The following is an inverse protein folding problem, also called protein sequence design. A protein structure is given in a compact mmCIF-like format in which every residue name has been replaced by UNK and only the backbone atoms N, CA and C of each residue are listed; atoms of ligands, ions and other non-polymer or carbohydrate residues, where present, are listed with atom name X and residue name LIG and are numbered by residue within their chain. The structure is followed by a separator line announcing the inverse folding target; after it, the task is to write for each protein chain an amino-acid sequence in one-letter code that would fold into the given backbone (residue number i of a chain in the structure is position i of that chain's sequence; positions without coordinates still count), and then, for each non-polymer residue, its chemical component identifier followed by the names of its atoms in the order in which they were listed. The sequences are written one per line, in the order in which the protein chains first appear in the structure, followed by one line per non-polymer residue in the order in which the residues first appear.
data_IF_256694173304
#
_entry.id   IF_256694173304
#
_cell.length_a   1.000
_cell.length_b   1.000
_cell.length_c   1.000
_cell.angle_alpha   90.00
_cell.angle_beta   90.00
_cell.angle_gamma   90.00
#
_symmetry.space_group_name_H-M   'P 1'
#
loop_
_entity.id
_entity.type
_entity.pdbx_description
1 polymer ?
#
# COMPACT_ATOMS: atom_id res chain seq x y z
N UNK A 1 14.33 -42.24 31.07
CA UNK A 1 14.01 -43.89 31.29
C UNK A 1 14.70 -44.32 32.25
N UNK A 2 14.40 -43.87 33.74
CA UNK A 2 14.52 -45.24 34.87
C UNK A 2 13.43 -45.11 35.79
N UNK A 3 12.95 -45.61 36.55
CA UNK A 3 11.85 -45.68 36.90
C UNK A 3 11.45 -45.33 38.81
N UNK A 4 10.74 -45.12 39.29
CA UNK A 4 10.61 -45.28 41.04
C UNK A 4 9.29 -44.69 41.34
N UNK A 5 8.80 -45.93 41.70
CA UNK A 5 7.31 -46.67 42.08
C UNK A 5 6.73 -46.52 43.39
N UNK A 6 5.33 -46.58 43.22
CA UNK A 6 4.22 -47.18 44.30
C UNK A 6 4.38 -46.57 45.52
N UNK A 7 2.92 -46.59 46.09
CA UNK A 7 2.26 -47.02 47.11
C UNK A 7 1.28 -46.50 47.46
N UNK A 8 -0.31 -46.18 47.09
CA UNK A 8 -1.05 -47.61 48.13
C UNK A 8 -1.06 -47.39 49.38
N UNK A 9 -1.88 -47.26 50.03
CA UNK A 9 -2.61 -47.57 51.48
C UNK A 9 -3.72 -46.72 51.77
N UNK A 10 -4.99 -46.77 51.37
CA UNK A 10 -5.59 -48.05 51.30
C UNK A 10 -6.04 -47.47 53.07
N UNK A 11 -7.14 -47.48 52.90
CA UNK A 11 -8.60 -47.77 54.30
C UNK A 11 -8.58 -46.40 54.88
N UNK A 12 -10.10 -46.22 55.68
CA UNK A 12 -11.10 -46.69 55.33
C UNK A 12 -12.23 -46.33 56.49
N UNK A 13 -13.19 -45.33 56.02
CA UNK A 13 -14.69 -45.18 56.60
C UNK A 13 -15.80 -44.46 56.49
N UNK A 14 -16.61 -44.96 55.64
CA UNK A 14 -17.64 -45.74 56.22
C UNK A 14 -19.02 -44.77 56.60
N UNK A 15 -20.09 -44.55 56.26
CA UNK A 15 -21.07 -44.02 56.37
C UNK A 15 -21.51 -42.48 55.87
N UNK A 16 -22.79 -42.67 55.15
CA UNK A 16 -23.70 -42.17 55.02
C UNK A 16 -24.57 -42.18 54.25
N UNK A 17 -25.86 -43.12 53.73
CA UNK A 17 -26.99 -43.36 53.14
C UNK A 17 -27.72 -41.47 53.13
N UNK A 18 -27.58 -41.29 52.18
CA UNK A 18 -28.81 -39.77 52.21
C UNK A 18 -29.47 -40.04 50.48
N UNK A 19 -30.10 -40.60 50.33
CA UNK A 19 -31.18 -40.58 48.99
C UNK A 19 -31.46 -39.55 49.02
N UNK A 20 -30.85 -38.91 48.24
CA UNK A 20 -31.52 -37.33 47.43
C UNK A 20 -32.46 -38.12 46.45
N UNK A 21 -33.55 -37.38 46.64
CA UNK A 21 -34.69 -37.32 45.29
C UNK A 21 -34.08 -37.08 44.30
N UNK A 22 -34.37 -37.36 43.01
CA UNK A 22 -34.25 -37.45 41.43
C UNK A 22 -35.65 -36.02 41.54
N UNK A 23 -35.02 -35.07 41.14
CA UNK A 23 -36.33 -34.27 41.08
C UNK A 23 -35.40 -33.03 40.21
N UNK A 24 -35.84 -32.47 39.35
CA UNK A 24 -35.69 -31.58 38.18
C UNK A 24 -34.39 -32.55 37.42
N UNK A 25 -34.34 -31.84 36.10
CA UNK A 25 -34.83 -31.22 35.41
C UNK A 25 -35.78 -31.61 34.17
N UNK A 26 -37.51 -31.79 34.09
CA UNK A 26 -37.48 -32.13 32.87
C UNK A 26 -37.27 -30.93 31.72
N UNK A 27 -36.60 -32.08 30.82
CA UNK A 27 -36.61 -30.84 29.62
C UNK A 27 -37.31 -29.51 29.18
N UNK A 28 -37.09 -28.29 29.75
CA UNK A 28 -37.00 -27.17 28.75
C UNK A 28 -36.49 -27.41 27.80
N UNK A 29 -36.06 -28.25 26.91
CA UNK A 29 -35.44 -27.64 25.74
C UNK A 29 -36.31 -26.57 25.07
N UNK A 30 -35.75 -25.57 25.19
CA UNK A 30 -36.41 -24.43 24.10
C UNK A 30 -37.21 -25.06 23.22
N UNK A 31 -38.18 -24.93 22.65
CA UNK A 31 -38.64 -25.37 21.46
C UNK A 31 -37.29 -25.14 20.41
N UNK A 32 -36.96 -25.86 19.84
CA UNK A 32 -35.86 -25.12 18.60
C UNK A 32 -36.98 -24.99 17.96
N UNK A 33 -37.17 -23.27 17.73
CA UNK A 33 -38.37 -22.90 16.84
C UNK A 33 -37.59 -22.50 15.76
N UNK A 34 -38.67 -23.76 14.77
CA UNK A 34 -37.62 -24.15 13.47
C UNK A 34 -38.16 -22.54 12.72
N UNK A 35 -37.77 -21.94 12.28
CA UNK A 35 -38.12 -20.67 11.73
C UNK A 35 -38.47 -21.25 10.49
N UNK A 36 -39.84 -21.07 9.96
CA UNK A 36 -40.23 -21.72 8.69
C UNK A 36 -39.85 -20.42 7.62
N UNK A 37 -39.29 -20.59 6.74
CA UNK A 37 -38.98 -19.46 6.18
C UNK A 37 -40.11 -19.21 4.96
N UNK A 38 -40.68 -18.62 4.93
CA UNK A 38 -41.88 -18.31 4.33
C UNK A 38 -41.97 -17.30 3.39
N UNK A 39 -42.64 -17.44 2.27
CA UNK A 39 -42.55 -16.30 0.82
C UNK A 39 -42.09 -14.87 1.29
N UNK A 40 -42.96 -14.28 2.28
CA UNK A 40 -42.27 -12.88 2.49
C UNK A 40 -41.19 -12.69 3.38
N UNK A 41 -40.64 -13.61 3.92
CA UNK A 41 -39.03 -13.53 3.61
C UNK A 41 -38.32 -13.10 2.25
N UNK A 42 -38.51 -13.83 1.12
CA UNK A 42 -37.83 -14.01 0.01
C UNK A 42 -38.54 -12.29 -0.41
N UNK A 43 -39.47 -12.25 -0.45
CA UNK A 43 -40.43 -10.76 -0.75
C UNK A 43 -39.27 -9.27 0.03
N UNK A 44 -39.27 -9.10 1.66
CA UNK A 44 -38.73 -8.97 1.79
C UNK A 44 -37.20 -8.54 1.44
N UNK A 45 -36.61 -9.66 1.32
CA UNK A 45 -35.21 -10.04 0.82
C UNK A 45 -34.96 -9.03 -0.81
N UNK A 46 -35.75 -9.31 -1.31
CA UNK A 46 -35.73 -8.45 -2.70
C UNK A 46 -36.24 -7.17 -2.43
N UNK A 47 -37.29 -6.46 -1.62
CA UNK A 47 -36.95 -5.41 -1.35
C UNK A 47 -35.92 -4.44 -0.93
N UNK A 48 -35.00 -5.39 -0.23
CA UNK A 48 -33.94 -4.95 0.26
C UNK A 48 -32.89 -4.97 -0.54
N UNK A 49 -32.51 -5.86 -1.38
CA UNK A 49 -31.25 -5.74 -2.22
C UNK A 49 -31.71 -4.96 -3.33
N UNK A 50 -33.37 -4.72 -3.77
CA UNK A 50 -33.22 -3.81 -4.81
C UNK A 50 -33.24 -1.91 -4.63
N UNK A 51 -33.72 -1.83 -3.04
CA UNK A 51 -33.30 -0.42 -2.50
C UNK A 51 -32.00 -0.26 -2.79
N UNK A 52 -31.31 -1.44 -2.26
CA UNK A 52 -29.80 -1.34 -2.08
C UNK A 52 -29.34 -0.87 -3.79
N UNK A 53 -29.44 -1.65 -4.78
CA UNK A 53 -28.76 -1.37 -6.05
C UNK A 53 -29.23 -0.39 -6.76
N UNK A 54 -30.90 0.28 -6.39
CA UNK A 54 -31.41 1.67 -6.63
C UNK A 54 -30.84 2.97 -6.09
N UNK A 55 -30.36 2.56 -5.10
CA UNK A 55 -29.58 3.78 -4.07
C UNK A 55 -28.13 3.43 -4.68
N UNK A 56 -27.04 2.60 -4.96
CA UNK A 56 -25.88 2.33 -5.62
C UNK A 56 -25.73 3.33 -6.95
N UNK A 57 -27.44 3.01 -8.01
CA UNK A 57 -27.49 3.55 -9.40
C UNK A 57 -27.48 4.88 -9.39
N UNK A 58 -28.30 5.71 -8.43
CA UNK A 58 -28.36 7.10 -8.17
C UNK A 58 -27.53 7.63 -7.71
N UNK A 59 -26.54 7.52 -7.02
CA UNK A 59 -25.57 7.70 -6.21
C UNK A 59 -26.00 8.06 -4.65
N UNK A 60 -26.70 7.54 -4.26
CA UNK A 60 -27.67 7.36 -2.52
C UNK A 60 -26.59 6.84 -1.09
N UNK A 61 -25.31 6.98 -1.63
CA UNK A 61 -24.40 6.55 -0.81
C UNK A 61 -24.66 6.37 0.49
N UNK A 62 -25.51 7.65 1.41
CA UNK A 62 -26.51 7.64 2.77
C UNK A 62 -27.54 6.25 2.99
N UNK A 63 -28.26 6.11 2.01
CA UNK A 63 -28.93 4.52 2.10
C UNK A 63 -28.54 3.65 1.55
N UNK A 64 -27.37 3.68 1.00
CA UNK A 64 -26.23 2.37 0.40
C UNK A 64 -25.65 1.89 1.79
N UNK A 65 -25.13 2.77 2.32
CA UNK A 65 -24.98 2.51 3.86
C UNK A 65 -25.37 1.97 4.94
N UNK A 66 -26.65 2.70 5.13
CA UNK A 66 -27.37 1.85 5.73
C UNK A 66 -28.14 0.97 5.57
N UNK A 67 -28.46 0.43 4.68
CA UNK A 67 -28.54 -0.84 4.17
C UNK A 67 -27.96 -1.96 5.08
N UNK A 68 -26.42 -1.65 4.04
CA UNK A 68 -25.26 -2.12 4.66
C UNK A 68 -25.13 -2.35 6.52
N UNK A 69 -25.70 -1.28 6.89
CA UNK A 69 -26.20 -1.25 8.66
C UNK A 69 -24.01 -1.12 9.41
N UNK A 70 -23.92 0.15 8.05
CA UNK A 70 -22.50 0.49 8.29
C UNK A 70 -22.62 2.00 8.43
N UNK A 71 -22.13 2.34 9.73
CA UNK A 71 -22.51 3.75 10.24
C UNK A 71 -21.40 4.66 9.21
N UNK A 72 -21.21 5.63 8.74
CA UNK A 72 -20.83 6.36 8.03
C UNK A 72 -19.18 7.18 8.45
N UNK A 73 -19.25 7.47 9.52
CA UNK A 73 -18.49 8.22 10.61
C UNK A 73 -17.51 6.54 10.94
N UNK A 74 -17.47 5.46 10.77
CA UNK A 74 -16.51 4.76 11.21
C UNK A 74 -15.81 4.13 9.91
N UNK A 75 -15.78 4.75 9.05
CA UNK A 75 -14.59 5.02 7.79
C UNK A 75 -14.04 5.95 7.95
N UNK A 76 -12.80 5.61 7.67
CA UNK A 76 -11.15 6.50 7.59
C UNK A 76 -11.68 7.60 6.62
N UNK A 77 -11.87 7.69 5.88
CA UNK A 77 -12.74 8.94 4.78
C UNK A 77 -14.47 8.99 4.53
N UNK A 78 -15.02 9.80 5.62
CA UNK A 78 -16.48 9.50 5.78
C UNK A 78 -16.75 10.31 4.71
N UNK A 79 -16.47 11.70 4.20
CA UNK A 79 -16.52 12.62 3.30
C UNK A 79 -16.82 11.18 1.97
N UNK A 80 -16.06 10.36 1.36
CA UNK A 80 -16.53 9.60 0.07
C UNK A 80 -17.14 8.87 -0.21
N UNK A 81 -18.24 8.58 1.50
CA UNK A 81 -19.26 7.72 1.44
C UNK A 81 -20.51 9.03 1.28
N UNK A 82 -20.70 10.56 1.00
CA UNK A 82 -21.40 11.17 0.85
C UNK A 82 -22.26 11.28 -0.34
N UNK A 83 -23.55 11.64 0.06
CA UNK A 83 -24.09 12.10 -1.27
C UNK A 83 -23.90 12.78 -2.33
N UNK A 84 -23.22 13.64 -1.16
CA UNK A 84 -22.66 15.15 -2.79
C UNK A 84 -21.54 14.43 -3.10
N UNK A 85 -20.41 13.07 -2.69
CA UNK A 85 -19.46 12.94 -3.30
C UNK A 85 -19.98 11.45 -4.16
N UNK A 86 -20.47 11.02 -3.73
CA UNK A 86 -20.50 9.32 -4.62
C UNK A 86 -21.73 9.60 -5.74
N UNK A 87 -22.52 10.85 -5.75
CA UNK A 87 -23.28 11.31 -6.50
C UNK A 87 -22.87 11.10 -7.99
N UNK A 88 -21.51 12.11 -7.69
CA UNK A 88 -20.75 12.34 -8.85
C UNK A 88 -19.82 11.66 -8.75
N UNK A 89 -19.26 10.26 -8.20
CA UNK A 89 -18.70 9.43 -9.09
C UNK A 89 -19.03 8.21 -10.27
N UNK A 90 -18.26 7.89 -11.23
CA UNK A 90 -18.78 7.34 -12.16
C UNK A 90 -18.73 5.93 -12.19
N UNK A 91 -18.99 5.37 -13.45
CA UNK A 91 -18.90 3.86 -13.29
C UNK A 91 -19.17 3.11 -12.06
N UNK A 92 -20.40 3.41 -11.23
CA UNK A 92 -21.33 3.18 -10.67
C UNK A 92 -21.96 1.91 -11.43
N UNK A 93 -22.43 1.05 -10.59
CA UNK A 93 -23.35 -0.18 -10.35
C UNK A 93 -24.55 0.29 -10.58
N UNK A 94 -25.40 -0.05 -12.39
CA UNK A 94 -26.08 0.19 -12.92
C UNK A 94 -26.84 -0.86 -13.34
N UNK A 95 -28.58 -0.45 -13.45
CA UNK A 95 -29.45 -1.57 -14.18
C UNK A 95 -29.03 -3.15 -13.34
N UNK A 96 -29.43 -3.38 -11.95
CA UNK A 96 -28.99 -4.08 -11.06
C UNK A 96 -30.47 -5.17 -11.30
N UNK A 97 -30.26 -6.14 -11.86
CA UNK A 97 -31.19 -7.36 -11.97
C UNK A 97 -31.19 -8.00 -10.86
N UNK A 98 -32.57 -8.74 -9.90
CA UNK A 98 -31.82 -10.02 -9.03
C UNK A 98 -32.63 -11.46 -10.06
N UNK A 99 -31.33 -12.43 -9.84
CA UNK A 99 -31.60 -13.30 -10.70
C UNK A 99 -31.92 -14.88 -10.18
N UNK A 100 -31.71 -14.49 -8.52
CA UNK A 100 -31.83 -15.58 -7.76
C UNK A 100 -31.70 -15.30 -6.45
N UNK A 101 -32.83 -16.05 -5.44
CA UNK A 101 -32.81 -15.52 -4.32
C UNK A 101 -32.82 -16.78 -3.35
N UNK A 102 -31.68 -17.07 -2.59
CA UNK A 102 -31.91 -18.09 -1.53
C UNK A 102 -31.91 -17.73 -0.58
N UNK A 103 -33.23 -18.00 0.52
CA UNK A 103 -33.04 -17.69 2.10
C UNK A 103 -32.57 -18.85 2.96
N UNK A 104 -32.01 -18.41 3.65
CA UNK A 104 -31.17 -20.01 4.68
C UNK A 104 -31.62 -19.71 6.27
N UNK A 105 -32.86 -20.52 7.01
CA UNK A 105 -33.00 -20.55 8.30
C UNK A 105 -31.73 -20.64 8.88
N UNK A 106 -31.49 -20.03 9.85
CA UNK A 106 -29.98 -19.44 10.53
C UNK A 106 -29.42 -21.02 10.79
N UNK A 107 -28.42 -20.91 10.13
CA UNK A 107 -26.75 -22.23 10.95
C UNK A 107 -26.63 -22.20 12.34
N UNK A 108 -26.53 -22.95 12.56
CA UNK A 108 -25.80 -23.38 14.30
C UNK A 108 -24.91 -22.56 15.01
N UNK A 109 -24.29 -21.57 13.82
CA UNK A 109 -22.89 -20.66 13.85
C UNK A 109 -23.49 -19.33 14.08
N UNK A 110 -24.62 -18.68 13.33
CA UNK A 110 -25.04 -17.55 13.33
C UNK A 110 -26.21 -16.76 14.02
N UNK A 111 -26.97 -18.49 14.23
CA UNK A 111 -28.27 -17.77 15.09
C UNK A 111 -29.10 -16.94 14.33
N UNK A 112 -28.86 -17.11 13.40
CA UNK A 112 -29.72 -15.75 12.80
C UNK A 112 -30.22 -16.13 10.85
N UNK A 113 -31.36 -16.12 10.87
CA UNK A 113 -31.27 -16.46 9.35
C UNK A 113 -30.70 -15.19 8.35
N UNK A 114 -30.16 -16.15 6.89
CA UNK A 114 -28.79 -15.25 6.17
C UNK A 114 -29.46 -15.36 4.82
N UNK A 115 -29.17 -14.40 3.88
CA UNK A 115 -30.11 -14.90 2.47
C UNK A 115 -28.37 -14.54 1.70
N UNK A 116 -28.63 -14.92 0.17
CA UNK A 116 -28.19 -14.82 -0.65
C UNK A 116 -28.51 -14.42 -1.65
N UNK A 117 -28.04 -13.32 -2.39
CA UNK A 117 -29.14 -12.78 -3.99
C UNK A 117 -28.13 -12.97 -5.17
N UNK A 118 -28.38 -13.44 -6.14
CA UNK A 118 -27.71 -13.27 -7.32
C UNK A 118 -28.24 -12.46 -7.96
N UNK A 119 -27.27 -11.35 -8.67
CA UNK A 119 -28.21 -9.92 -9.32
C UNK A 119 -26.92 -10.09 -10.59
N UNK A 120 -27.25 -9.51 -11.49
CA UNK A 120 -26.79 -9.05 -12.87
C UNK A 120 -26.97 -7.58 -13.17
N UNK A 121 -26.06 -6.80 -12.94
CA UNK A 121 -25.62 -5.42 -13.38
C UNK A 121 -24.40 -5.15 -14.39
N UNK A 122 -24.73 -3.75 -14.74
CA UNK A 122 -23.66 -2.87 -15.41
C UNK A 122 -23.11 -1.95 -14.68
N UNK A 123 -21.80 -1.52 -15.17
CA UNK A 123 -21.12 -0.47 -14.93
C UNK A 123 -21.83 0.76 -15.48
N UNK A 124 -22.33 1.93 -14.68
CA UNK A 124 -22.29 3.26 -15.75
C UNK A 124 -21.02 3.19 -16.89
N UNK A 125 -21.50 3.83 -18.10
CA UNK A 125 -20.55 3.77 -19.35
C UNK A 125 -20.12 2.36 -19.77
N UNK A 126 -20.46 1.40 -19.25
CA UNK A 126 -19.78 -0.45 -20.07
C UNK A 126 -21.47 -0.92 -20.05
N UNK A 127 -21.20 -1.66 -21.33
CA UNK A 127 -22.31 -2.34 -21.96
C UNK A 127 -22.75 -4.15 -21.56
N UNK A 128 -21.30 -4.04 -20.47
CA UNK A 128 -21.48 -5.47 -20.52
C UNK A 128 -21.87 -6.33 -18.66
N UNK A 129 -22.90 -6.77 -18.88
CA UNK A 129 -23.43 -7.35 -17.72
C UNK A 129 -22.34 -7.94 -17.12
N UNK A 130 -22.20 -8.13 -15.30
CA UNK A 130 -21.76 -8.96 -14.53
C UNK A 130 -22.28 -9.20 -13.27
N UNK A 131 -21.96 -10.38 -13.17
CA UNK A 131 -22.96 -11.10 -12.16
C UNK A 131 -22.08 -10.74 -10.91
N UNK A 132 -22.75 -10.48 -9.54
CA UNK A 132 -22.38 -10.46 -8.00
C UNK A 132 -23.49 -11.24 -7.01
N UNK A 133 -22.92 -11.47 -6.00
CA UNK A 133 -23.74 -12.05 -4.85
C UNK A 133 -23.67 -11.03 -3.61
N UNK A 134 -25.01 -10.95 -2.79
CA UNK A 134 -25.23 -9.81 -2.53
C UNK A 134 -25.73 -10.68 -0.76
N UNK A 135 -24.89 -10.62 -0.04
CA UNK A 135 -25.20 -11.32 1.45
C UNK A 135 -26.14 -10.76 2.11
N UNK A 136 -27.18 -11.10 2.67
CA UNK A 136 -27.94 -10.49 4.04
C UNK A 136 -27.86 -11.08 5.40
N UNK A 137 -27.68 -10.64 6.44
CA UNK A 137 -28.17 -11.36 7.63
C UNK A 137 -29.62 -10.83 8.05
N UNK A 138 -30.24 -11.19 8.89
CA UNK A 138 -31.24 -10.74 9.81
C UNK A 138 -30.85 -10.19 10.94
N UNK A 139 -31.09 -8.99 11.16
CA UNK A 139 -31.09 -8.32 12.52
C UNK A 139 -32.32 -8.24 12.76
N UNK A 140 -32.81 -7.78 14.26
CA UNK A 140 -33.66 -7.21 15.18
C UNK A 140 -34.67 -6.30 14.35
N UNK A 141 -33.63 -5.28 13.31
CA UNK A 141 -34.51 -4.29 12.87
C UNK A 141 -35.05 -4.72 11.40
N UNK A 142 -34.74 -5.91 10.84
CA UNK A 142 -34.60 -6.58 9.60
C UNK A 142 -33.47 -6.93 8.85
N UNK A 143 -33.86 -7.12 7.38
CA UNK A 143 -32.78 -7.90 6.54
C UNK A 143 -31.67 -6.46 6.76
N UNK A 144 -30.56 -7.13 6.69
CA UNK A 144 -28.93 -6.14 6.09
C UNK A 144 -28.29 -7.11 5.57
N UNK A 145 -27.46 -5.87 4.50
CA UNK A 145 -26.24 -6.51 3.38
C UNK A 145 -25.40 -6.40 4.12
N UNK A 146 -24.84 -8.07 4.15
CA UNK A 146 -23.55 -8.05 5.05
C UNK A 146 -22.30 -7.40 3.42
N UNK A 147 -21.32 -6.70 4.04
CA UNK A 147 -20.12 -6.08 3.47
C UNK A 147 -19.26 -7.45 2.24
N UNK A 148 -19.32 -8.36 2.77
CA UNK A 148 -18.58 -9.29 1.79
C UNK A 148 -19.21 -9.50 0.17
N UNK A 149 -18.83 -8.55 -0.66
CA UNK A 149 -19.01 -8.76 -2.17
C UNK A 149 -18.36 -7.56 -3.13
N UNK A 150 -18.39 -7.94 -4.49
CA UNK A 150 -17.96 -6.98 -5.72
C UNK A 150 -19.03 -5.68 -5.51
N UNK A 151 -20.23 -5.89 -5.17
CA UNK A 151 -21.22 -4.46 -4.05
C UNK A 151 -21.34 -3.92 -3.45
N UNK A 152 -20.24 -4.51 -2.49
CA UNK A 152 -20.24 -3.54 -0.67
C UNK A 152 -19.22 -2.85 -1.10
N UNK A 153 -19.12 -2.43 0.34
CA UNK A 153 -17.67 -1.52 1.05
C UNK A 153 -16.64 -2.24 0.33
N UNK A 154 -15.74 -1.83 -0.37
CA UNK A 154 -14.27 -2.51 -1.29
C UNK A 154 -13.16 -1.15 -0.27
N UNK A 155 -12.09 -2.42 0.74
CA UNK A 155 -11.02 -1.56 1.00
C UNK A 155 -10.21 -1.63 -0.07
N UNK A 156 -9.90 -0.29 -0.51
CA UNK A 156 -9.00 0.17 -1.39
C UNK A 156 -7.42 0.46 -0.67
N UNK A 157 -6.48 -0.50 -0.89
CA UNK A 157 -5.18 -0.41 -0.47
C UNK A 157 -4.19 0.33 -1.51
N UNK A 158 -4.12 1.70 -1.30
CA UNK A 158 -3.30 2.71 -1.74
C UNK A 158 -1.38 2.88 -1.22
N UNK A 159 -0.52 1.88 -1.81
CA UNK A 159 0.66 2.17 -1.33
C UNK A 159 1.25 2.97 -2.10
N UNK A 160 1.67 4.27 -1.12
CA UNK A 160 2.59 5.27 -1.66
C UNK A 160 3.97 5.12 -0.93
N UNK A 161 4.98 5.04 -1.57
CA UNK A 161 6.75 5.44 -1.05
C UNK A 161 6.62 6.42 -0.80
N UNK A 162 7.61 6.76 0.25
CA UNK A 162 8.27 7.85 0.79
C UNK A 162 7.40 9.06 0.95
N UNK A 163 6.28 9.39 1.60
CA UNK A 163 5.49 10.50 2.79
C UNK A 163 4.31 11.18 2.35
N UNK A 164 4.12 10.73 0.96
CA UNK A 164 3.09 11.64 0.23
C UNK A 164 1.65 11.66 0.54
N UNK A 165 0.97 12.58 0.53
CA UNK A 165 -0.33 12.71 0.77
C UNK A 165 -1.48 12.17 -0.28
N UNK A 166 -2.25 10.83 -0.27
CA UNK A 166 -3.10 10.90 -1.64
C UNK A 166 -4.41 11.69 -0.92
N UNK A 167 -5.21 12.22 -1.94
CA UNK A 167 -6.40 12.59 -2.36
C UNK A 167 -6.93 11.60 -3.25
N UNK A 168 -8.38 11.42 -2.49
CA UNK A 168 -9.57 11.00 -3.28
C UNK A 168 -10.29 11.91 -3.80
N UNK A 169 -10.34 11.94 -5.27
CA UNK A 169 -11.84 12.66 -5.52
C UNK A 169 -11.85 13.95 -4.66
N UNK A 170 -10.90 14.59 -4.37
CA UNK A 170 -10.88 15.99 -3.65
C UNK A 170 -11.50 15.90 -2.45
N UNK A 171 -12.14 14.99 -2.20
CA UNK A 171 -12.67 14.69 -0.31
C UNK A 171 -12.31 14.11 0.71
N UNK A 172 -11.24 13.02 0.61
CA UNK A 172 -10.33 12.68 1.67
C UNK A 172 -9.01 12.73 1.30
N UNK A 173 -8.50 13.17 2.24
CA UNK A 173 -6.64 13.10 2.58
C UNK A 173 -5.81 12.10 3.45
N UNK A 174 -5.28 11.34 3.03
CA UNK A 174 -4.98 10.07 3.80
C UNK A 174 -3.52 10.73 4.01
N UNK A 175 -3.11 10.62 5.22
CA UNK A 175 -1.46 10.84 5.77
C UNK A 175 -0.40 10.04 5.23
N UNK A 176 0.88 10.64 5.30
CA UNK A 176 1.53 9.25 5.07
C UNK A 176 1.77 8.10 6.39
N UNK A 177 2.32 6.88 6.16
CA UNK A 177 3.19 6.31 6.89
C UNK A 177 2.64 4.75 7.00
N UNK A 178 1.41 4.73 6.75
CA UNK A 178 0.94 3.65 6.74
C UNK A 178 -0.10 3.35 5.72
N UNK A 179 -0.34 1.98 4.65
CA UNK A 179 -0.53 1.69 3.53
C UNK A 179 -2.11 1.93 4.04
N UNK A 180 -2.52 3.59 3.50
CA UNK A 180 -3.55 3.87 3.68
C UNK A 180 -4.94 3.06 3.06
N UNK A 181 -5.35 2.61 3.46
CA UNK A 181 -6.43 1.36 3.04
C UNK A 181 -7.44 2.27 3.32
N UNK A 182 -8.27 2.83 2.30
CA UNK A 182 -9.64 3.70 2.53
C UNK A 182 -10.90 3.26 1.88
N UNK A 183 -11.58 2.93 2.64
CA UNK A 183 -12.78 1.95 2.32
C UNK A 183 -13.92 3.21 1.65
N UNK A 184 -14.31 2.58 0.39
CA UNK A 184 -15.25 3.55 -0.42
C UNK A 184 -16.10 2.07 -0.97
N UNK A 185 -17.27 2.87 -1.84
CA UNK A 185 -18.57 2.14 -2.35
C UNK A 185 -17.97 2.07 -3.50
N UNK A 186 -18.57 1.16 -4.58
CA UNK A 186 -18.13 0.55 -5.62
C UNK A 186 -18.37 1.87 -6.41
N UNK A 187 -17.45 2.42 -7.32
CA UNK A 187 -17.47 3.35 -8.47
C UNK A 187 -15.87 4.03 -9.07
N UNK A 188 -15.49 4.42 -9.49
CA UNK A 188 -14.46 5.07 -10.30
C UNK A 188 -14.06 6.57 -9.63
N UNK A 189 -12.98 5.90 -8.96
CA UNK A 189 -12.65 7.47 -8.20
C UNK A 189 -11.25 7.88 -8.71
N UNK A 190 -11.35 9.47 -8.95
CA UNK A 190 -10.16 9.81 -9.53
C UNK A 190 -9.18 10.07 -7.89
N UNK A 191 -7.71 9.19 -8.33
CA UNK A 191 -6.74 9.33 -7.32
C UNK A 191 -5.83 10.53 -7.67
N UNK A 192 -5.23 11.42 -7.01
CA UNK A 192 -4.36 12.50 -6.87
C UNK A 192 -3.29 12.05 -6.21
N UNK A 193 -2.44 12.23 -5.94
CA UNK A 193 -1.41 12.34 -4.98
C UNK A 193 -0.17 13.29 -4.77
N UNK A 194 -0.07 13.95 -3.74
CA UNK A 194 0.67 15.51 -3.45
C UNK A 194 1.79 14.45 -2.59
N UNK A 195 2.95 15.11 -3.34
CA UNK A 195 4.34 14.84 -2.81
C UNK A 195 4.58 15.85 -1.53
N UNK A 196 4.53 16.16 -0.07
CA UNK A 196 4.97 16.65 0.87
C UNK A 196 6.17 17.43 0.87
N UNK A 197 6.90 15.93 0.02
CA UNK A 197 8.60 17.13 -0.43
C UNK A 197 8.85 17.80 -1.61
N UNK A 198 7.48 17.97 -2.54
CA UNK A 198 7.86 18.85 -3.53
C UNK A 198 8.71 17.97 -5.00
N UNK A 199 9.25 16.86 -4.39
CA UNK A 199 10.57 16.27 -5.11
C UNK A 199 9.58 15.24 -6.86
N UNK A 200 8.42 14.99 -6.21
CA UNK A 200 7.96 14.00 -6.80
C UNK A 200 6.55 14.42 -7.14
N UNK A 201 6.12 14.02 -8.73
CA UNK A 201 4.78 14.13 -8.86
C UNK A 201 4.24 12.64 -9.82
N UNK A 202 2.47 12.39 -9.45
CA UNK A 202 2.63 11.46 -10.28
C UNK A 202 1.01 12.43 -11.08
N UNK A 203 0.99 11.98 -12.35
CA UNK A 203 -0.15 12.53 -12.98
C UNK A 203 -1.72 11.77 -12.55
N UNK A 204 -2.28 12.87 -12.40
CA UNK A 204 -4.07 12.02 -11.57
C UNK A 204 -4.47 11.09 -12.31
N UNK A 205 -4.62 10.02 -11.78
CA UNK A 205 -5.26 8.38 -12.33
C UNK A 205 -6.69 8.05 -11.99
N UNK A 206 -7.24 7.58 -13.02
CA UNK A 206 -8.88 7.12 -12.31
C UNK A 206 -8.54 5.29 -11.80
N UNK A 207 -8.96 4.79 -10.59
CA UNK A 207 -9.22 3.91 -9.83
C UNK A 207 -10.98 3.37 -9.63
N UNK A 208 -10.85 2.12 -10.49
CA UNK A 208 -12.41 1.19 -10.61
C UNK A 208 -12.41 0.24 -8.99
N UNK A 209 -13.35 0.31 -8.64
CA UNK A 209 -13.73 -0.14 -7.74
C UNK A 209 -14.88 -0.96 -7.53
N UNK A 210 -15.04 -2.35 -7.79
CA UNK A 210 -14.14 -3.52 -7.25
C UNK A 210 -13.23 -3.43 -8.47
N UNK A 211 -11.93 -3.26 -8.31
CA UNK A 211 -11.02 -3.84 -9.26
C UNK A 211 -9.99 -4.54 -8.80
N UNK A 212 -8.22 -3.78 -8.65
CA UNK A 212 -7.35 -4.75 -7.90
C UNK A 212 -7.63 -3.91 -6.39
N UNK A 213 -7.51 -4.87 -5.40
CA UNK A 213 -7.46 -5.01 -4.15
C UNK A 213 -5.92 -4.33 -3.52
N UNK A 214 -5.15 -4.08 -4.57
CA UNK A 214 -4.17 -3.41 -4.34
C UNK A 214 -3.98 -2.69 -5.54
N UNK A 215 -2.94 -0.62 -5.06
CA UNK A 215 -2.68 -0.02 -6.27
C UNK A 215 -1.09 0.51 -5.97
N UNK A 216 -0.24 -0.23 -6.03
CA UNK A 216 1.22 0.54 -5.91
C UNK A 216 1.21 1.83 -6.87
N UNK A 217 1.15 3.23 -6.45
CA UNK A 217 1.59 4.55 -6.43
C UNK A 217 2.98 4.69 -6.75
N UNK A 218 3.61 4.94 -7.69
CA UNK A 218 5.10 5.07 -7.98
C UNK A 218 5.51 6.71 -8.81
N UNK A 219 5.82 7.72 -7.46
CA UNK A 219 5.98 8.77 -7.84
C UNK A 219 6.98 8.75 -8.87
N UNK A 220 6.90 9.83 -9.74
CA UNK A 220 8.49 10.29 -10.76
C UNK A 220 8.17 11.24 -9.98
N UNK A 221 10.11 11.94 -10.22
CA UNK A 221 10.73 13.19 -10.03
C UNK A 221 10.58 13.87 -10.93
N UNK A 222 10.05 15.37 -10.58
CA UNK A 222 10.01 16.28 -10.82
C UNK A 222 10.91 16.77 -12.33
N UNK A 223 10.52 16.72 -13.34
CA UNK A 223 11.89 17.42 -14.52
C UNK A 223 13.02 18.41 -14.17
N UNK A 224 11.97 19.56 -13.75
CA UNK A 224 12.71 20.80 -13.06
C UNK A 224 13.71 20.49 -11.50
N UNK A 225 13.13 19.37 -11.23
CA UNK A 225 14.23 18.50 -9.86
C UNK A 225 15.36 18.28 -10.41
N UNK A 226 14.90 16.97 -11.42
CA UNK A 226 15.64 16.12 -12.17
C UNK A 226 17.49 16.58 -12.90
N UNK A 227 16.65 18.37 -13.19
CA UNK A 227 17.41 19.15 -14.20
C UNK A 227 18.49 19.75 -13.49
N UNK A 228 18.38 19.89 -11.76
CA UNK A 228 19.20 20.71 -10.88
C UNK A 228 19.62 19.57 -10.23
N UNK A 229 19.73 18.52 -9.84
CA UNK A 229 20.05 17.43 -9.81
C UNK A 229 21.37 16.91 -10.67
N UNK A 230 21.17 16.62 -11.54
CA UNK A 230 22.22 16.65 -13.01
C UNK A 230 23.19 17.37 -13.04
N UNK A 231 22.83 18.84 -12.80
CA UNK A 231 23.42 19.97 -12.71
C UNK A 231 24.56 19.73 -11.81
N UNK A 232 24.24 20.11 -10.32
CA UNK A 232 24.91 19.91 -9.20
C UNK A 232 25.90 18.61 -9.41
N UNK A 233 25.59 17.67 -9.49
CA UNK A 233 26.01 16.31 -9.59
C UNK A 233 27.11 16.48 -10.69
N UNK A 234 26.67 17.15 -12.00
CA UNK A 234 27.69 16.91 -13.13
C UNK A 234 29.16 17.82 -12.70
N UNK A 235 28.17 19.29 -12.31
CA UNK A 235 29.38 20.05 -11.48
C UNK A 235 30.71 20.00 -10.70
N UNK A 236 29.65 19.04 -9.51
CA UNK A 236 30.79 18.39 -8.50
C UNK A 236 31.96 17.59 -9.30
N UNK A 237 31.13 16.57 -10.21
CA UNK A 237 32.31 15.12 -10.67
C UNK A 237 33.44 16.10 -11.23
N UNK A 238 32.83 17.37 -12.40
CA UNK A 238 33.76 18.27 -12.79
C UNK A 238 34.87 18.76 -12.37
N UNK A 239 34.31 19.25 -11.54
CA UNK A 239 35.10 19.73 -9.90
C UNK A 239 36.39 19.22 -9.51
N UNK A 240 35.76 18.08 -9.16
CA UNK A 240 36.15 17.11 -8.68
C UNK A 240 37.63 16.53 -10.12
N UNK A 241 36.89 16.26 -11.04
CA UNK A 241 38.37 15.88 -12.32
C UNK A 241 39.01 17.02 -12.58
N UNK A 242 38.60 17.73 -12.47
CA UNK A 242 39.39 18.88 -12.59
C UNK A 242 40.61 19.13 -11.46
N UNK A 243 40.34 19.18 -10.32
CA UNK A 243 41.21 19.80 -9.36
C UNK A 243 40.87 18.72 -8.18
N UNK A 244 41.58 17.71 -8.33
CA UNK A 244 40.75 16.05 -6.98
C UNK A 244 41.30 16.55 -5.87
N UNK A 245 42.51 17.87 -5.57
CA UNK A 245 43.14 18.14 -4.16
C UNK A 245 42.20 19.60 -3.66
N UNK A 246 41.90 20.15 -4.60
CA UNK A 246 41.10 21.21 -4.06
C UNK A 246 39.64 21.19 -3.11
N UNK A 247 38.92 20.06 -3.61
CA UNK A 247 37.65 19.61 -3.21
C UNK A 247 37.79 19.07 -1.92
N UNK A 248 37.81 19.02 -0.67
CA UNK A 248 37.91 17.60 -0.07
C UNK A 248 36.94 17.15 0.39
N UNK A 249 35.66 16.80 -0.74
CA UNK A 249 35.01 16.06 -0.69
C UNK A 249 34.95 15.07 -1.93
N UNK A 250 36.18 15.09 -2.53
CA UNK A 250 36.83 13.94 -3.60
C UNK A 250 36.45 12.28 -3.39
N UNK A 251 36.13 11.70 -3.85
CA UNK A 251 35.98 10.48 -3.68
C UNK A 251 37.35 9.83 -3.22
N UNK A 252 37.49 8.55 -2.05
CA UNK A 252 38.71 8.16 -1.31
C UNK A 252 39.71 7.55 -2.65
N UNK A 253 39.04 7.11 -3.49
CA UNK A 253 39.51 6.25 -4.76
C UNK A 253 40.29 7.47 -5.66
N UNK A 254 40.03 8.88 -5.76
CA UNK A 254 40.85 9.30 -6.39
C UNK A 254 42.09 10.23 -5.75
N UNK A 255 41.67 9.98 -4.53
CA UNK A 255 43.76 10.11 -3.77
C UNK A 255 44.22 9.03 -3.64
N UNK A 256 44.23 7.94 -3.91
CA UNK A 256 45.30 6.73 -4.28
C UNK A 256 45.77 6.82 -5.35
N UNK A 257 45.24 7.39 -6.66
CA UNK A 257 45.56 7.33 -8.02
C UNK A 257 46.57 8.39 -8.03
N UNK A 258 46.21 9.67 -7.40
CA UNK A 258 46.96 10.71 -7.24
C UNK A 258 48.38 11.03 -6.33
N UNK A 259 48.28 10.08 -5.34
CA UNK A 259 49.85 9.86 -5.01
C UNK A 259 50.66 9.05 -5.31
N UNK A 260 49.88 7.95 -6.55
CA UNK A 260 51.02 7.25 -7.49
C UNK A 260 51.27 7.88 -8.75
N UNK A 261 50.85 8.69 -9.74
CA UNK A 261 50.91 9.59 -10.40
C UNK A 261 51.40 10.99 -10.42
N UNK A 262 52.49 11.24 -11.27
CA UNK A 262 52.43 12.83 -12.20
C UNK A 262 51.64 12.77 -12.94
N UNK A 263 50.53 13.19 -12.96
CA UNK A 263 49.45 13.26 -14.24
C UNK A 263 49.88 14.33 -14.84
N UNK A 264 49.71 13.81 -16.38
CA UNK A 264 50.29 14.68 -17.57
C UNK A 264 49.15 14.93 -18.26
N UNK A 265 47.79 14.04 -18.56
CA UNK A 265 46.77 14.45 -19.17
C UNK A 265 45.36 13.85 -18.63
N UNK A 266 44.24 14.13 -18.48
CA UNK A 266 43.07 13.87 -18.07
C UNK A 266 42.09 13.81 -19.34
N UNK A 267 41.33 12.18 -19.90
CA UNK A 267 40.49 12.83 -20.59
C UNK A 267 38.65 13.33 -19.78
N UNK A 268 37.86 13.27 -20.72
CA UNK A 268 36.90 13.59 -20.45
C UNK A 268 36.30 12.22 -19.42
N UNK A 269 35.54 13.00 -18.50
CA UNK A 269 34.80 11.89 -17.58
C UNK A 269 33.38 11.07 -18.13
N UNK A 270 34.22 9.86 -18.93
CA UNK A 270 33.05 9.16 -19.38
C UNK A 270 31.86 8.48 -18.27
N UNK A 271 31.14 7.54 -19.04
CA UNK A 271 30.17 7.18 -18.17
C UNK A 271 29.11 7.40 -17.15
N UNK A 272 28.80 8.70 -17.01
CA UNK A 272 27.97 9.53 -15.86
C UNK A 272 26.64 9.02 -16.05
N UNK A 273 26.44 8.18 -15.03
CA UNK A 273 24.83 7.90 -14.40
C UNK A 273 24.70 8.95 -13.46
N UNK A 274 23.18 9.78 -13.29
CA UNK A 274 22.70 10.00 -12.40
C UNK A 274 20.87 9.15 -12.52
N UNK A 275 21.14 8.92 -11.10
CA UNK A 275 19.75 8.08 -10.46
C UNK A 275 19.23 8.79 -9.53
N UNK A 276 18.24 9.47 -9.83
CA UNK A 276 17.12 9.94 -8.47
C UNK A 276 16.14 8.61 -8.17
N UNK A 277 15.99 8.00 -6.96
CA UNK A 277 14.95 7.41 -6.73
C UNK A 277 14.29 7.47 -5.32
N UNK A 278 13.06 6.97 -5.10
CA UNK A 278 12.53 7.21 -3.94
C UNK A 278 12.96 5.77 -2.90
N UNK A 279 13.48 6.49 -1.36
CA UNK A 279 13.57 4.94 -0.53
C UNK A 279 12.55 5.30 0.71
N UNK A 280 12.38 4.49 1.16
CA UNK A 280 12.06 4.41 3.02
C UNK A 280 12.10 5.77 3.83
N UNK A 281 13.07 6.55 3.44
CA UNK A 281 13.99 7.40 4.34
C UNK A 281 13.70 9.01 3.23
N UNK A 282 13.38 8.58 1.87
CA UNK A 282 12.65 10.29 1.05
C UNK A 282 13.28 9.45 -0.40
N UNK A 283 13.59 10.97 -0.54
CA UNK A 283 14.30 10.90 -1.81
C UNK A 283 15.89 10.64 -1.53
N UNK A 284 16.13 9.79 -2.67
CA UNK A 284 17.58 9.78 -3.02
C UNK A 284 18.48 10.12 -4.13
N UNK A 285 19.80 10.13 -4.43
CA UNK A 285 20.34 10.27 -5.52
C UNK A 285 21.71 9.36 -5.73
N UNK A 286 21.67 9.04 -6.53
CA UNK A 286 23.11 8.51 -7.28
C UNK A 286 23.63 9.16 -8.22
N UNK A 287 25.32 9.17 -8.29
CA UNK A 287 26.23 9.46 -9.15
C UNK A 287 27.19 8.27 -9.53
N UNK A 288 27.01 8.29 -11.07
CA UNK A 288 28.40 7.27 -11.19
C UNK A 288 29.29 7.47 -12.18
N UNK A 289 30.86 7.39 -12.24
CA UNK A 289 30.99 8.31 -13.66
C UNK A 289 32.62 7.35 -13.39
N UNK A 290 33.69 7.98 -14.62
CA UNK A 290 34.81 7.21 -14.66
C UNK A 290 35.94 8.17 -15.25
N UNK A 291 37.19 8.30 -15.49
CA UNK A 291 37.74 8.88 -16.05
C UNK A 291 39.12 8.11 -16.58
N UNK A 292 39.64 8.29 -17.82
CA UNK A 292 40.92 7.69 -17.67
C UNK A 292 41.88 9.10 -17.35
N UNK A 293 42.99 8.50 -16.90
CA UNK A 293 43.79 9.41 -16.16
C UNK A 293 45.51 9.13 -16.45
N UNK A 294 46.46 9.63 -17.53
CA UNK A 294 47.36 9.02 -17.67
C UNK A 294 48.92 10.30 -17.06
N UNK A 295 49.75 9.68 -17.29
CA UNK A 295 51.10 10.09 -16.07
C UNK A 295 52.27 9.49 -16.65
N UNK A 296 53.16 9.65 -15.47
CA UNK A 296 54.05 8.66 -15.07
C UNK A 296 54.41 8.31 -13.26
N UNK A 297 54.58 7.01 -13.09
CA UNK A 297 54.95 7.03 -11.85
C UNK A 297 55.46 7.44 -11.58
N UNK A 298 55.15 7.69 -9.87
CA UNK A 298 56.09 8.44 -8.82
C UNK A 298 57.07 7.25 -7.98
N UNK A 299 58.31 8.01 -7.72
CA UNK A 299 59.15 7.03 -6.90
C UNK A 299 58.70 6.11 -5.51
N UNK A 300 57.37 7.09 -4.94
CA UNK A 300 57.28 6.88 -3.55
C UNK A 300 55.60 5.68 -4.17
N UNK A 301 55.38 6.01 -5.12
CA UNK A 301 54.14 5.31 -5.83
C UNK A 301 54.68 3.90 -5.89
N UNK A 302 55.93 3.57 -5.84
CA UNK A 302 56.12 1.93 -6.67
C UNK A 302 56.35 1.64 -4.93
N UNK A 303 56.19 2.00 -4.07
CA UNK A 303 56.63 1.55 -2.45
C UNK A 303 55.39 0.26 -2.47
N UNK A 304 55.60 -1.18 -2.79
CA UNK A 304 54.82 -2.43 -2.04
C UNK A 304 54.40 -3.14 -3.46
N UNK A 305 54.89 -2.96 -4.31
CA UNK A 305 54.01 -3.02 -6.01
C UNK A 305 55.33 -4.21 -6.59
N UNK A 306 56.21 -4.66 -5.93
CA UNK A 306 57.07 -5.20 -6.37
C UNK A 306 58.24 -5.04 -7.61
N UNK A 307 58.76 -5.69 -7.99
CA UNK A 307 59.69 -5.26 -9.22
C UNK A 307 59.66 -5.17 -10.76
N UNK A 308 58.06 -4.74 -10.94
CA UNK A 308 57.17 -4.10 -12.40
C UNK A 308 57.36 -3.14 -12.02
N UNK A 309 57.46 -2.08 -10.75
CA UNK A 309 57.12 -0.96 -10.67
C UNK A 309 58.35 -0.01 -11.22
N UNK A 310 58.17 0.72 -12.51
CA UNK A 310 59.54 1.57 -12.85
C UNK A 310 58.90 3.15 -12.51
N UNK A 311 59.76 3.76 -11.19
CA UNK A 311 59.54 4.87 -11.41
C UNK A 311 59.68 5.71 -12.59
N UNK A 312 58.87 6.88 -12.86
CA UNK A 312 58.88 7.75 -14.45
C UNK A 312 58.53 6.59 -15.37
N UNK A 313 57.85 5.69 -15.75
CA UNK A 313 57.46 4.85 -17.07
C UNK A 313 56.13 5.39 -16.66
N UNK A 314 55.70 5.97 -18.35
CA UNK A 314 54.22 5.68 -18.64
C UNK A 314 53.11 5.05 -18.15
N UNK A 315 52.13 5.43 -17.28
CA UNK A 315 51.16 4.73 -17.02
C UNK A 315 49.46 5.19 -17.48
N UNK A 316 48.81 4.60 -17.60
CA UNK A 316 46.75 5.00 -17.45
C UNK A 316 46.77 4.23 -16.54
N UNK A 317 45.79 4.97 -15.82
CA UNK A 317 45.23 4.07 -14.59
C UNK A 317 43.01 4.48 -14.69
N UNK A 318 42.28 3.84 -14.69
CA UNK A 318 41.07 4.42 -14.28
C UNK A 318 40.73 5.21 -12.92
N UNK A 319 39.82 5.93 -13.13
CA UNK A 319 39.69 6.43 -11.68
C UNK A 319 38.09 6.55 -11.87
N UNK A 320 37.52 5.88 -10.95
CA UNK A 320 35.97 5.99 -10.94
C UNK A 320 35.20 6.87 -9.44
N UNK A 321 34.32 7.87 -9.91
CA UNK A 321 33.83 8.57 -9.09
C UNK A 321 32.08 7.50 -9.02
N UNK A 322 31.87 8.22 -7.68
CA UNK A 322 30.53 7.80 -7.04
C UNK A 322 30.29 8.23 -5.53
N UNK A 323 29.12 9.05 -5.93
CA UNK A 323 28.16 9.66 -4.91
C UNK A 323 27.10 9.37 -4.68
N UNK A 324 26.91 8.96 -3.96
CA UNK A 324 25.20 8.94 -3.20
C UNK A 324 24.68 10.14 -2.18
N UNK A 325 23.36 10.16 -2.27
CA UNK A 325 22.94 11.03 -1.23
C UNK A 325 21.38 11.24 -0.83
N UNK A 326 20.94 11.66 -0.21
CA UNK A 326 19.33 12.35 0.00
C UNK A 326 19.36 13.50 -0.96
N UNK A 327 18.00 13.90 -1.14
CA UNK A 327 17.24 14.90 -2.24
C UNK A 327 16.41 15.91 -1.34
N UNK A 328 16.61 17.07 -1.29
CA UNK A 328 15.29 17.96 -0.24
C UNK A 328 15.14 19.29 -0.82
N UNK A 329 14.32 19.39 -0.74
CA UNK A 329 13.99 20.83 -0.78
C UNK A 329 14.23 21.85 0.16
N UNK A 330 14.67 23.36 -0.09
CA UNK A 330 14.44 23.89 1.18
C UNK A 330 13.55 24.77 1.13
N UNK A 331 13.06 25.64 1.56
CA UNK A 331 12.14 26.93 1.82
C UNK A 331 11.59 27.92 0.69
N UNK A 332 12.98 27.78 -0.34
CA UNK A 332 12.63 28.86 -1.06
C UNK A 332 12.41 27.48 -2.94
N UNK A 333 12.27 26.14 -2.54
CA UNK A 333 11.91 25.41 -3.18
C UNK A 333 13.26 24.68 -3.92
N UNK A 334 14.61 25.11 -3.77
CA UNK A 334 15.93 24.95 -4.15
C UNK A 334 16.12 23.61 -4.12
N UNK A 335 17.02 23.00 -4.58
CA UNK A 335 17.33 21.94 -4.87
C UNK A 335 18.63 21.70 -3.94
N UNK A 336 18.57 20.91 -2.48
CA UNK A 336 19.93 20.87 -1.48
C UNK A 336 20.03 19.31 -1.77
N UNK A 337 21.37 18.99 -2.20
CA UNK A 337 21.76 17.51 -2.02
C UNK A 337 22.72 17.51 -0.55
N UNK A 338 22.43 16.14 0.09
CA UNK A 338 23.08 15.90 1.00
C UNK A 338 23.92 14.57 0.55
N UNK A 339 25.45 14.67 0.70
CA UNK A 339 26.14 13.44 0.39
C UNK A 339 25.71 12.34 1.77
N UNK A 340 25.86 11.10 1.23
CA UNK A 340 25.73 10.19 2.12
C UNK A 340 27.78 9.73 2.25
N UNK A 341 28.06 9.63 3.88
CA UNK A 341 29.35 8.90 4.51
C UNK A 341 29.24 7.58 3.82
#
# INVERSE_FOLDING_TARGET
MTPGPSSNGLRALLASLAVLPVLALAACSPSTDRYEIGDRDEDRVRDVVTSYLDALAEGDAETALELLGVAAHETVCPDLVTNAVYGEVAGRPVDGEITDITVTAGSLRVGRPTATVAVEHAWDGEETLRRAQVALVRGDDGWQVEEDGALGLQRVELGIDGGAVLALDGACHASPGEASSVTVLPGTYSVTVEDTAGIGTVEPFEHQVPGSDYTLVQLQPRPEVVSDVTGQLTAWIDACAADPLADATCPDGVDTVLRRLDITERDPVEDRDVGLFLTRDGWAYSLTGSQEIRGTLRADGCIGQGERCVPGAPRSDLVSYRLTGTVTLDDDGAVVLTPSS
#
